data_IF_967746295700
#
_entry.id   IF_967746295700
#
_cell.length_a   1.000
_cell.length_b   1.000
_cell.length_c   1.000
_cell.angle_alpha   90.00
_cell.angle_beta   90.00
_cell.angle_gamma   90.00
#
_symmetry.space_group_name_H-M   'P 1'
#
loop_
_entity.id
_entity.type
_entity.pdbx_description
1 polymer ?
#
# COMPACT_ATOMS: atom_id res chain seq x y z
N UNK A 1 5.08 -12.45 -16.56
CA UNK A 1 5.57 -11.03 -15.42
C UNK A 1 4.76 -11.12 -14.12
N UNK A 2 5.40 -10.72 -12.99
CA UNK A 2 5.07 -10.99 -11.68
C UNK A 2 3.92 -9.68 -11.47
N UNK A 3 2.80 -10.05 -11.18
CA UNK A 3 1.56 -8.52 -10.93
C UNK A 3 2.32 -8.23 -9.08
N UNK A 4 2.23 -7.13 -9.26
CA UNK A 4 2.83 -6.40 -8.20
C UNK A 4 2.02 -6.24 -7.23
N UNK A 5 0.46 -6.05 -7.63
CA UNK A 5 -0.53 -5.54 -7.18
C UNK A 5 -1.40 -6.96 -6.40
N UNK A 6 -0.39 -7.90 -6.89
CA UNK A 6 -1.07 -9.60 -5.90
C UNK A 6 -0.05 -10.02 -4.81
N UNK A 7 0.72 -8.59 -4.73
CA UNK A 7 2.12 -9.39 -3.38
C UNK A 7 1.20 -8.91 -2.46
N UNK A 8 1.17 -9.52 -1.06
CA UNK A 8 0.62 -9.19 0.16
C UNK A 8 1.00 -9.96 1.55
N UNK A 9 2.52 -10.49 0.69
CA UNK A 9 3.37 -11.28 2.29
C UNK A 9 4.71 -11.19 1.32
N UNK A 10 5.47 -10.59 2.78
CA UNK A 10 6.85 -11.23 2.30
C UNK A 10 7.57 -12.02 3.66
N UNK A 11 8.72 -12.49 3.11
CA UNK A 11 9.37 -13.67 4.00
C UNK A 11 11.33 -12.97 3.91
N UNK A 12 11.38 -12.58 5.34
CA UNK A 12 12.95 -12.46 5.45
C UNK A 12 13.37 -13.88 6.20
N UNK A 13 14.65 -14.20 5.76
CA UNK A 13 14.99 -15.39 5.96
C UNK A 13 16.50 -14.22 6.62
N UNK A 14 16.84 -14.47 7.80
CA UNK A 14 18.36 -14.27 8.38
C UNK A 14 19.26 -15.60 8.93
N UNK A 15 20.44 -15.47 8.88
CA UNK A 15 21.16 -16.67 9.26
C UNK A 15 22.46 -16.01 10.21
N UNK A 16 22.15 -16.56 11.32
CA UNK A 16 22.61 -16.26 12.17
C UNK A 16 24.72 -17.07 12.19
N UNK A 17 25.39 -16.87 11.93
CA UNK A 17 26.73 -17.42 11.81
C UNK A 17 26.99 -18.00 13.36
N UNK A 18 26.79 -17.70 14.32
CA UNK A 18 27.47 -18.13 15.81
C UNK A 18 26.41 -19.26 15.71
N UNK A 19 25.30 -19.26 15.92
CA UNK A 19 24.43 -20.47 16.37
C UNK A 19 23.91 -21.15 15.57
N UNK A 20 24.74 -20.48 13.87
CA UNK A 20 24.19 -21.34 13.17
C UNK A 20 22.78 -21.73 12.69
N UNK A 21 22.46 -21.04 12.93
CA UNK A 21 20.72 -21.39 12.70
C UNK A 21 19.93 -19.78 11.73
N UNK A 22 19.04 -20.23 10.79
CA UNK A 22 18.06 -19.85 10.25
C UNK A 22 16.74 -19.46 10.93
N UNK A 23 16.90 -18.07 10.71
CA UNK A 23 15.41 -17.14 11.51
C UNK A 23 14.75 -16.77 10.07
N UNK A 24 13.39 -17.31 10.34
CA UNK A 24 12.27 -16.99 9.19
C UNK A 24 11.14 -16.12 9.74
N UNK A 25 11.26 -14.86 9.37
CA UNK A 25 10.35 -13.63 9.72
C UNK A 25 9.05 -13.64 8.66
N UNK A 26 7.95 -14.15 8.76
CA UNK A 26 7.21 -13.49 7.51
C UNK A 26 6.04 -12.27 7.98
N UNK A 27 5.89 -11.78 7.15
CA UNK A 27 5.26 -10.26 6.98
C UNK A 27 4.02 -10.32 6.09
N UNK A 28 3.30 -9.42 6.69
CA UNK A 28 2.26 -8.66 6.06
C UNK A 28 2.73 -7.54 5.36
N UNK A 29 2.73 -7.31 4.04
CA UNK A 29 3.16 -6.36 3.04
C UNK A 29 1.19 -5.11 3.39
N UNK A 30 1.28 -3.86 3.60
CA UNK A 30 0.18 -2.82 3.46
C UNK A 30 0.61 -1.95 2.26
N UNK A 31 0.48 -1.59 1.49
CA UNK A 31 0.27 -0.80 0.53
C UNK A 31 -0.13 1.18 1.49
N UNK A 32 1.11 1.83 2.07
CA UNK A 32 0.05 3.26 2.37
C UNK A 32 0.36 3.95 1.24
N UNK A 33 -0.68 5.15 0.56
CA UNK A 33 -0.38 6.08 -0.12
C UNK A 33 0.98 6.98 0.41
N UNK A 34 1.78 7.43 -0.12
CA UNK A 34 2.66 8.23 0.33
C UNK A 34 2.71 9.58 -0.56
N UNK A 35 3.12 10.76 -0.19
CA UNK A 35 3.33 11.97 -0.75
C UNK A 35 1.64 12.90 -1.29
N UNK A 36 0.72 12.33 -0.17
CA UNK A 36 -0.12 13.16 -0.89
C UNK A 36 -0.51 14.36 0.62
N UNK A 37 -0.89 15.72 0.19
CA UNK A 37 -1.40 16.10 1.72
C UNK A 37 -2.77 15.74 2.24
N UNK A 38 -2.55 15.88 3.81
CA UNK A 38 -3.95 15.54 4.45
C UNK A 38 -5.07 16.07 3.74
N UNK A 39 -5.80 16.68 3.10
CA UNK A 39 -6.41 16.92 2.61
C UNK A 39 -7.29 16.00 1.39
N UNK A 40 -6.70 16.23 0.73
CA UNK A 40 -6.70 14.91 -0.56
C UNK A 40 -6.41 13.56 0.19
N UNK A 41 -5.81 13.45 1.44
CA UNK A 41 -5.69 12.03 1.79
C UNK A 41 -7.33 11.23 2.27
N UNK A 42 -8.40 12.21 2.90
CA UNK A 42 -9.69 12.18 3.47
C UNK A 42 -10.11 12.43 2.34
N UNK A 43 -10.01 12.90 0.98
CA UNK A 43 -11.19 13.14 0.25
C UNK A 43 -10.95 11.75 -0.61
N UNK A 44 -9.66 10.49 -0.72
CA UNK A 44 -9.76 9.43 -1.28
C UNK A 44 -9.71 8.29 -0.78
N UNK A 45 -10.08 8.47 0.95
CA UNK A 45 -10.61 7.44 1.70
C UNK A 45 -12.30 6.87 1.61
N UNK A 46 -13.07 8.28 0.76
CA UNK A 46 -14.59 7.90 0.50
C UNK A 46 -14.25 7.30 -0.85
N UNK A 47 -15.28 6.58 -1.07
CA UNK A 47 -15.56 6.15 -2.50
C UNK A 47 -16.09 7.17 -3.47
N UNK A 48 -14.82 7.34 -4.29
CA UNK A 48 -14.25 8.39 -4.83
C UNK A 48 -15.34 8.05 -6.11
N UNK A 49 -16.76 8.96 -6.67
CA UNK A 49 -17.52 8.99 -7.84
C UNK A 49 -16.50 8.77 -9.11
N UNK A 50 -17.44 7.67 -10.05
CA UNK A 50 -16.54 8.50 -11.53
C UNK A 50 -16.40 10.04 -11.56
N UNK A 51 -15.66 10.83 -12.36
CA UNK A 51 -15.04 12.10 -12.16
C UNK A 51 -15.32 12.06 -13.88
N UNK A 52 -15.47 11.14 -14.46
CA UNK A 52 -15.11 11.49 -16.11
C UNK A 52 -16.63 12.26 -16.54
N UNK A 53 -17.50 12.05 -15.69
CA UNK A 53 -19.04 13.23 -15.81
C UNK A 53 -18.69 14.38 -15.37
N UNK A 54 -17.79 14.80 -14.63
CA UNK A 54 -17.79 15.78 -13.37
C UNK A 54 -16.77 17.31 -14.26
N UNK A 55 -17.73 17.87 -14.67
CA UNK A 55 -16.61 19.19 -15.29
C UNK A 55 -15.60 19.98 -13.69
N UNK A 56 -16.02 19.94 -13.05
CA UNK A 56 -15.65 20.63 -11.76
C UNK A 56 -15.37 19.83 -10.56
N UNK A 57 -14.61 19.66 -9.75
CA UNK A 57 -14.74 19.39 -8.37
C UNK A 57 -15.06 19.96 -7.27
N UNK A 58 -15.46 21.34 -7.49
CA UNK A 58 -16.38 22.38 -6.81
C UNK A 58 -18.08 21.45 -7.00
N UNK A 59 -18.08 20.41 -8.07
CA UNK A 59 -19.61 19.63 -7.58
C UNK A 59 -19.14 18.35 -6.68
N UNK A 60 -18.35 18.34 -6.02
CA UNK A 60 -17.91 17.47 -5.16
C UNK A 60 -18.39 17.59 -3.42
N UNK A 61 -18.33 18.91 -3.17
CA UNK A 61 -18.48 19.83 -2.02
C UNK A 61 -19.33 20.22 -2.02
#
# INVERSE_FOLDING_TARGET
QVNLNSIRRCLLVSYDSDSQLLELRHYSVKVVPVGLSRGLRKLLQEKFPNLSHMDDISELL
#
